data_IF_347468801795
#
_entry.id   IF_347468801795
#
_cell.length_a   1.000
_cell.length_b   1.000
_cell.length_c   1.000
_cell.angle_alpha   90.00
_cell.angle_beta   90.00
_cell.angle_gamma   90.00
#
_symmetry.space_group_name_H-M   'P 1'
#
loop_
_entity.id
_entity.type
_entity.pdbx_description
1 polymer ?
#
# COMPACT_ATOMS: atom_id res chain seq x y z
N UNK A 1 -13.42 4.15 2.58
CA UNK A 1 -14.37 3.39 1.39
C UNK A 1 -15.42 4.72 1.09
N UNK A 2 -15.72 5.11 -0.41
CA UNK A 2 -16.45 6.15 -0.90
C UNK A 2 -17.65 5.78 -1.43
N UNK A 3 -18.63 5.57 -1.10
CA UNK A 3 -19.74 5.56 -2.29
C UNK A 3 -20.54 6.84 -2.15
N UNK A 4 -21.15 6.53 -3.83
CA UNK A 4 -21.90 8.42 -4.00
C UNK A 4 -23.53 7.50 -4.96
N UNK A 5 -23.73 8.66 -4.87
CA UNK A 5 -25.22 8.55 -5.91
C UNK A 5 -25.42 9.66 -6.52
N UNK A 6 -26.20 9.85 -7.28
CA UNK A 6 -25.97 11.70 -8.17
C UNK A 6 -25.20 12.72 -7.74
N UNK A 7 -23.80 11.99 -7.69
CA UNK A 7 -23.16 13.14 -7.60
C UNK A 7 -23.16 13.35 -6.00
N UNK A 8 -23.81 13.10 -5.00
CA UNK A 8 -23.79 13.29 -3.84
C UNK A 8 -23.02 11.98 -3.09
N UNK A 9 -21.72 12.60 -1.97
CA UNK A 9 -21.45 11.17 -1.42
C UNK A 9 -21.99 10.92 0.05
N UNK A 10 -22.25 9.25 -0.35
CA UNK A 10 -23.54 9.26 0.89
C UNK A 10 -23.00 9.03 1.92
N UNK A 11 -22.05 8.20 2.05
CA UNK A 11 -20.99 7.78 3.10
C UNK A 11 -19.34 8.17 2.52
N UNK A 12 -18.30 7.93 3.87
CA UNK A 12 -17.23 7.84 3.78
C UNK A 12 -16.71 6.88 4.85
N UNK A 13 -15.96 6.16 5.02
CA UNK A 13 -15.46 5.28 6.41
C UNK A 13 -14.12 5.23 5.68
N UNK A 14 -13.33 5.58 6.64
CA UNK A 14 -11.85 5.49 6.82
C UNK A 14 -11.31 4.36 7.87
N UNK A 15 -10.90 3.43 7.95
CA UNK A 15 -10.71 2.19 8.63
C UNK A 15 -9.48 2.29 8.69
N UNK A 16 -8.26 1.71 9.64
CA UNK A 16 -6.98 1.07 9.73
C UNK A 16 -7.16 0.06 10.30
N UNK A 17 -6.71 -1.35 10.01
CA UNK A 17 -6.49 -2.30 10.44
C UNK A 17 -4.93 -2.69 10.63
N UNK A 18 -4.33 -2.81 12.09
CA UNK A 18 -3.59 -3.01 12.28
C UNK A 18 -3.35 -4.95 13.42
N UNK A 19 -1.68 -5.17 13.10
CA UNK A 19 -1.75 -7.01 14.09
C UNK A 19 -0.52 -6.58 14.27
N UNK A 20 0.07 -7.07 15.36
CA UNK A 20 1.44 -7.80 15.71
C UNK A 20 1.87 -8.92 15.20
N UNK A 21 3.60 -8.76 14.82
CA UNK A 21 4.07 -10.13 13.94
C UNK A 21 4.88 -10.23 14.99
N UNK A 22 5.28 -11.65 14.93
CA UNK A 22 6.71 -12.41 15.48
C UNK A 22 7.27 -12.60 14.12
N UNK A 23 8.47 -12.00 13.87
CA UNK A 23 9.69 -13.27 12.99
C UNK A 23 10.82 -13.75 13.79
N UNK A 24 10.30 -15.33 13.65
CA UNK A 24 11.76 -15.92 14.20
C UNK A 24 12.36 -16.92 12.72
N UNK A 25 14.03 -16.92 13.17
CA UNK A 25 14.95 -17.52 12.13
C UNK A 25 14.38 -17.34 10.71
N UNK A 26 14.03 -16.19 9.98
CA UNK A 26 13.56 -15.74 9.06
C UNK A 26 14.83 -15.40 8.75
N UNK A 27 15.19 -15.09 7.01
CA UNK A 27 16.31 -14.75 6.32
C UNK A 27 16.03 -12.99 6.20
N UNK A 28 16.72 -11.78 6.73
CA UNK A 28 16.84 -10.89 5.99
C UNK A 28 16.14 -10.37 4.84
N UNK A 29 16.11 -11.29 3.84
CA UNK A 29 15.59 -10.90 2.55
C UNK A 29 14.43 -11.16 2.05
N UNK A 30 13.38 -11.92 3.33
CA UNK A 30 12.06 -12.18 2.98
C UNK A 30 11.14 -11.35 4.05
N UNK A 31 11.66 -11.07 4.78
CA UNK A 31 11.29 -9.67 5.75
C UNK A 31 10.20 -9.04 5.00
N UNK A 32 10.91 -8.15 3.95
CA UNK A 32 10.11 -6.99 3.51
C UNK A 32 8.97 -8.03 2.11
N UNK A 33 9.23 -8.90 1.51
CA UNK A 33 8.13 -9.70 1.34
C UNK A 33 6.87 -10.04 2.35
N UNK A 34 7.14 -10.53 3.51
CA UNK A 34 6.76 -10.39 4.39
C UNK A 34 5.45 -9.89 4.90
N UNK A 35 6.05 -8.62 4.75
CA UNK A 35 5.34 -7.08 5.86
C UNK A 35 4.58 -7.14 4.43
N UNK A 36 4.92 -6.50 2.88
CA UNK A 36 4.63 -5.99 1.62
C UNK A 36 3.48 -6.86 1.34
N UNK A 37 3.02 -8.43 1.56
CA UNK A 37 2.23 -9.45 1.24
C UNK A 37 1.51 -10.36 2.23
N UNK A 38 2.22 -10.85 3.26
CA UNK A 38 2.05 -11.81 3.89
C UNK A 38 0.82 -11.17 5.02
N UNK A 39 1.74 -10.18 6.18
CA UNK A 39 0.44 -9.39 6.90
C UNK A 39 0.44 -9.18 6.64
N UNK A 40 -0.33 -8.10 5.20
CA UNK A 40 -1.97 -7.20 4.68
C UNK A 40 -2.68 -8.57 4.20
N UNK A 41 -2.14 -9.55 3.93
CA UNK A 41 -2.99 -10.99 3.28
C UNK A 41 -3.89 -11.24 4.65
N UNK A 42 -3.15 -11.72 5.45
CA UNK A 42 -3.63 -11.86 7.11
C UNK A 42 -4.51 -11.27 7.76
N UNK A 43 -4.37 -9.67 7.47
CA UNK A 43 -5.26 -8.19 8.05
C UNK A 43 -6.43 -8.21 7.26
N UNK A 44 -6.39 -8.33 5.88
CA UNK A 44 -7.38 -7.63 5.15
C UNK A 44 -8.70 -8.47 5.02
N UNK A 45 -8.80 -9.79 5.38
CA UNK A 45 -10.69 -10.32 5.84
C UNK A 45 -11.14 -9.89 6.79
N UNK A 46 -10.48 -9.29 7.84
CA UNK A 46 -10.32 -8.68 9.34
C UNK A 46 -10.94 -7.49 8.78
N UNK A 47 -10.29 -6.43 8.06
CA UNK A 47 -10.55 -5.03 8.05
C UNK A 47 -11.72 -5.07 6.52
N UNK A 48 -11.88 -6.17 5.99
CA UNK A 48 -13.31 -6.02 4.90
C UNK A 48 -14.49 -6.38 5.70
N UNK A 49 -14.18 -7.71 6.72
CA UNK A 49 -15.94 -8.11 7.82
C UNK A 49 -16.23 -6.60 8.38
N UNK A 50 -15.08 -5.99 9.40
CA UNK A 50 -15.52 -4.91 10.03
C UNK A 50 -16.16 -3.82 9.22
N UNK A 51 -15.40 -3.47 7.92
CA UNK A 51 -16.21 -2.47 7.07
C UNK A 51 -17.73 -2.70 6.62
N UNK A 52 -17.88 -3.76 6.17
CA UNK A 52 -19.28 -4.17 6.16
C UNK A 52 -19.72 -4.55 7.31
N UNK A 53 -19.74 -4.81 8.15
CA UNK A 53 -20.27 -4.27 9.38
C UNK A 53 -20.94 -3.24 10.17
N UNK A 54 -19.75 -2.48 10.11
CA UNK A 54 -19.86 -0.47 10.17
C UNK A 54 -21.08 -0.45 9.38
N UNK A 55 -21.12 -1.05 7.78
CA UNK A 55 -21.68 0.01 6.95
C UNK A 55 -23.61 -0.34 7.27
N UNK A 56 -23.53 -1.95 7.76
CA UNK A 56 -24.94 -2.56 8.36
C UNK A 56 -25.12 -2.34 9.51
N UNK A 57 -24.50 -1.78 10.29
CA UNK A 57 -24.70 -1.08 11.70
C UNK A 57 -25.42 -0.02 11.35
N UNK A 58 -24.84 1.10 10.64
CA UNK A 58 -25.05 2.32 9.85
C UNK A 58 -26.32 2.54 9.11
N UNK A 59 -27.44 1.45 8.76
CA UNK A 59 -28.47 1.31 8.61
C UNK A 59 -28.17 1.38 6.87
N UNK A 60 -27.32 1.24 6.42
CA UNK A 60 -26.62 0.79 4.96
C UNK A 60 -27.15 -0.08 4.00
N UNK A 61 -26.87 -0.35 2.70
CA UNK A 61 -26.88 -1.75 2.41
C UNK A 61 -25.14 -2.18 2.43
N UNK A 62 -24.77 -3.55 3.42
CA UNK A 62 -23.62 -3.89 3.32
C UNK A 62 -22.39 -3.48 2.08
N UNK A 63 -21.86 -3.14 1.75
CA UNK A 63 -20.57 -2.47 0.83
C UNK A 63 -19.38 -4.47 1.16
N UNK A 64 -19.32 -4.96 0.22
CA UNK A 64 -18.41 -5.95 0.48
C UNK A 64 -17.23 -5.74 -0.52
N UNK A 65 -16.10 -6.00 0.11
CA UNK A 65 -14.98 -5.04 -0.17
C UNK A 65 -14.03 -6.16 -1.40
N UNK A 66 -13.60 -6.12 -2.49
CA UNK A 66 -13.33 -6.76 -3.48
C UNK A 66 -11.99 -7.76 -3.17
N UNK A 67 -11.73 -8.63 -3.29
CA UNK A 67 -10.14 -9.59 -2.94
C UNK A 67 -8.83 -8.18 -3.29
N UNK A 68 -7.39 -8.25 -2.46
CA UNK A 68 -6.77 -7.49 -3.32
C UNK A 68 -5.33 -8.07 -3.30
N UNK A 69 -5.59 -7.93 -4.37
CA UNK A 69 -3.95 -9.06 -4.93
C UNK A 69 -2.46 -8.00 -4.62
N UNK A 70 -2.19 -8.46 -2.94
CA UNK A 70 -1.00 -8.05 -2.69
C UNK A 70 0.39 -8.36 -3.29
N UNK A 71 0.32 -9.19 -3.56
CA UNK A 71 1.69 -10.19 -4.67
C UNK A 71 1.70 -8.72 -5.15
N UNK A 72 0.96 -8.57 -6.54
CA UNK A 72 1.28 -7.85 -7.86
C UNK A 72 1.33 -5.93 -7.21
N UNK A 73 1.03 -6.04 -6.31
CA UNK A 73 1.41 -4.39 -5.60
C UNK A 73 2.70 -4.68 -4.47
N UNK A 74 3.10 -5.66 -4.51
CA UNK A 74 4.69 -5.02 -3.96
C UNK A 74 5.39 -5.33 -5.07
N UNK A 75 5.55 -6.37 -6.41
CA UNK A 75 5.72 -6.04 -7.41
C UNK A 75 5.93 -4.72 -7.84
N UNK A 76 4.76 -4.66 -8.21
CA UNK A 76 4.74 -3.00 -8.26
C UNK A 76 5.29 -1.63 -7.88
N UNK A 77 5.20 -2.17 -6.78
CA UNK A 77 6.52 -1.45 -5.82
C UNK A 77 7.46 -1.50 -6.05
N UNK A 78 8.51 -2.55 -5.88
CA UNK A 78 9.55 -2.76 -6.29
C UNK A 78 10.21 -2.07 -7.86
N UNK A 79 9.10 -2.14 -8.47
CA UNK A 79 9.44 -1.74 -10.19
C UNK A 79 9.32 0.01 -9.95
N UNK A 80 8.77 0.37 -9.52
CA UNK A 80 8.85 1.85 -9.07
C UNK A 80 10.03 2.00 -8.18
N UNK A 81 10.16 1.59 -7.54
CA UNK A 81 11.62 1.95 -6.29
C UNK A 81 12.67 1.66 -7.15
N UNK A 82 12.85 0.63 -7.89
CA UNK A 82 14.02 1.12 -9.02
C UNK A 82 13.94 1.77 -10.49
N UNK A 83 13.01 2.71 -11.01
CA UNK A 83 12.67 3.95 -11.61
C UNK A 83 13.11 4.83 -10.73
N UNK A 84 12.54 5.30 -9.73
CA UNK A 84 13.22 6.30 -9.11
C UNK A 84 14.69 6.63 -8.72
N UNK A 85 15.49 5.45 -8.36
CA UNK A 85 17.16 5.65 -8.07
C UNK A 85 17.78 5.53 -9.65
N UNK A 86 16.98 5.69 -10.19
CA UNK A 86 17.79 5.69 -11.85
C UNK A 86 17.52 6.93 -12.07
N UNK A 87 16.84 7.82 -11.44
CA UNK A 87 16.80 9.20 -12.07
C UNK A 87 17.44 10.50 -11.24
N UNK A 88 18.54 9.70 -9.92
CA UNK A 88 19.50 10.17 -9.25
C UNK A 88 20.86 10.53 -9.94
N UNK A 89 21.21 9.52 -10.68
CA UNK A 89 22.53 9.31 -11.12
C UNK A 89 23.05 9.93 -12.21
N UNK A 90 22.19 11.41 -12.34
CA UNK A 90 22.54 12.01 -13.46
C UNK A 90 23.04 13.80 -13.23
N UNK A 91 23.66 14.29 -12.12
CA UNK A 91 23.45 15.27 -11.24
C UNK A 91 24.94 15.58 -11.12
N UNK A 92 26.05 14.61 -11.26
CA UNK A 92 27.62 14.82 -10.64
C UNK A 92 28.69 15.42 -12.10
N UNK A 93 28.00 15.10 -12.74
CA UNK A 93 29.81 15.76 -14.46
C UNK A 93 29.38 17.20 -15.24
N UNK A 94 29.47 17.69 -14.55
CA UNK A 94 30.19 19.42 -15.41
C UNK A 94 31.04 19.70 -14.33
N UNK A 95 32.01 19.06 -14.36
CA UNK A 95 32.99 20.30 -13.51
C UNK A 95 33.66 20.78 -14.20
N UNK A 96 33.21 21.58 -15.26
CA UNK A 96 34.20 22.54 -16.16
C UNK A 96 35.14 22.81 -15.07
N UNK A 97 36.58 22.64 -15.34
CA UNK A 97 37.22 23.82 -14.98
C UNK A 97 37.81 24.40 -16.07
N UNK A 98 36.98 25.88 -15.81
CA UNK A 98 37.75 27.28 -15.99
C UNK A 98 39.21 27.74 -15.61
N UNK A 99 39.98 27.58 -16.08
CA UNK A 99 41.45 27.91 -16.15
C UNK A 99 41.52 29.52 -17.21
N UNK A 100 42.47 30.33 -16.70
CA UNK A 100 42.46 31.66 -17.06
C UNK A 100 43.58 32.15 -18.36
N UNK A 101 42.87 32.60 -18.99
CA UNK A 101 44.03 34.04 -19.48
C UNK A 101 43.39 35.13 -19.90
#
# INVERSE_FOLDING_TARGET
VTAKVDSKALFLVEAKQAGIFEFSNIPPEQIDPMLGIACPTILYPYLRSNIADTISRAGFQPIHLNEINFHGMYEHRLMQAAQATATESGSTDESKIILPH
#
